data_IF_870127010873
#
_entry.id   IF_870127010873
#
_cell.length_a   1.000
_cell.length_b   1.000
_cell.length_c   1.000
_cell.angle_alpha   90.00
_cell.angle_beta   90.00
_cell.angle_gamma   90.00
#
_symmetry.space_group_name_H-M   'P 1'
#
loop_
_entity.id
_entity.type
_entity.pdbx_description
1 polymer ?
#
# COMPACT_ATOMS: atom_id res chain seq x y z
N UNK A 1 8.69 3.21 27.82
CA UNK A 1 9.78 3.07 26.63
C UNK A 1 9.99 4.18 25.84
N UNK A 2 11.00 4.44 25.61
CA UNK A 2 11.33 5.51 24.14
C UNK A 2 10.49 5.59 23.30
N UNK A 3 9.84 3.91 22.37
CA UNK A 3 8.87 4.57 21.25
C UNK A 3 7.28 4.92 21.92
N UNK A 4 7.36 4.66 22.93
CA UNK A 4 5.76 5.45 23.69
C UNK A 4 5.74 7.01 23.90
N UNK A 5 6.88 6.87 24.34
CA UNK A 5 7.37 8.74 24.47
C UNK A 5 7.42 9.31 23.16
N UNK A 6 8.39 9.18 21.87
CA UNK A 6 7.81 9.40 20.70
C UNK A 6 6.58 9.21 20.38
N UNK A 7 6.16 8.08 20.20
CA UNK A 7 4.45 8.29 19.77
C UNK A 7 3.64 9.34 19.96
N UNK A 8 3.95 9.58 21.49
CA UNK A 8 3.21 10.40 22.46
C UNK A 8 3.76 11.73 22.29
N UNK A 9 5.13 12.10 21.68
CA UNK A 9 5.02 13.91 21.50
C UNK A 9 4.54 14.38 20.67
N UNK A 10 3.87 15.95 20.94
CA UNK A 10 2.92 16.94 20.30
C UNK A 10 3.81 16.81 18.63
N UNK A 11 5.45 16.83 18.63
CA UNK A 11 6.19 16.67 17.46
C UNK A 11 5.35 15.65 16.33
N UNK A 12 5.29 14.17 17.11
CA UNK A 12 4.74 13.24 16.25
C UNK A 12 3.08 13.16 15.90
N UNK A 13 2.74 13.54 16.38
CA UNK A 13 0.97 13.88 16.57
C UNK A 13 0.54 15.07 15.84
N UNK A 14 1.63 15.81 15.22
CA UNK A 14 1.41 17.01 14.38
C UNK A 14 0.63 16.50 13.21
N UNK A 15 -0.51 17.15 12.83
CA UNK A 15 -1.37 17.09 11.62
C UNK A 15 -0.46 17.45 10.47
N UNK A 16 -0.99 17.01 9.02
CA UNK A 16 -0.27 17.29 7.85
C UNK A 16 -1.43 17.79 7.54
N UNK A 17 -2.20 18.83 7.75
CA UNK A 17 -3.82 19.64 7.50
C UNK A 17 -2.84 21.09 7.91
N UNK A 18 -2.16 22.26 6.33
CA UNK A 18 -1.88 22.98 6.50
C UNK A 18 -2.73 24.45 7.51
N UNK A 19 -2.29 25.17 7.42
CA UNK A 19 -2.82 26.19 9.24
C UNK A 19 -2.70 27.41 8.30
N UNK A 20 -3.39 28.46 7.91
CA UNK A 20 -2.96 29.87 7.92
C UNK A 20 -1.30 30.01 8.49
N UNK A 21 -0.76 30.55 7.99
CA UNK A 21 0.84 31.16 8.21
C UNK A 21 1.93 29.75 8.53
N UNK A 22 1.24 28.61 8.13
CA UNK A 22 2.42 27.68 8.28
C UNK A 22 1.99 26.34 6.68
N UNK A 23 1.13 26.89 5.36
CA UNK A 23 1.38 26.31 4.06
C UNK A 23 2.51 25.89 3.46
N UNK A 24 3.71 27.04 3.67
CA UNK A 24 5.01 26.68 3.27
C UNK A 24 6.74 26.67 4.09
N UNK A 25 6.02 26.40 5.39
CA UNK A 25 6.92 25.93 6.13
C UNK A 25 7.93 24.80 6.25
N UNK A 26 8.98 24.87 5.41
CA UNK A 26 9.86 23.53 5.03
C UNK A 26 10.63 23.42 6.59
N UNK A 27 10.86 24.60 6.92
CA UNK A 27 12.21 24.76 8.20
C UNK A 27 11.92 24.34 9.72
N UNK A 28 10.71 24.68 10.28
CA UNK A 28 10.74 24.55 11.18
C UNK A 28 9.08 23.39 11.56
N UNK A 29 9.17 22.35 10.62
CA UNK A 29 8.25 21.17 10.95
C UNK A 29 6.85 22.00 11.69
N UNK A 30 6.37 23.03 11.54
CA UNK A 30 5.64 23.41 11.87
C UNK A 30 4.06 22.26 11.98
N UNK A 31 3.78 21.45 10.76
CA UNK A 31 3.12 20.40 10.70
C UNK A 31 3.88 19.29 9.86
N UNK A 32 3.52 17.98 9.97
CA UNK A 32 3.87 16.86 9.45
C UNK A 32 3.65 17.10 7.47
N UNK A 33 4.47 16.67 7.13
CA UNK A 33 4.44 16.83 5.51
C UNK A 33 4.24 14.71 5.13
N UNK A 34 3.22 14.55 4.53
CA UNK A 34 3.36 13.11 3.73
C UNK A 34 4.49 12.99 3.20
N UNK A 35 4.91 11.62 2.88
CA UNK A 35 5.85 10.83 2.81
C UNK A 35 5.51 10.14 2.07
N UNK A 36 5.85 9.78 0.97
CA UNK A 36 5.02 7.76 0.62
C UNK A 36 5.43 7.36 1.00
N UNK A 37 4.92 6.29 1.08
CA UNK A 37 5.56 4.65 1.96
C UNK A 37 6.43 4.03 1.42
N UNK A 38 7.35 3.41 2.06
CA UNK A 38 8.95 2.78 1.21
C UNK A 38 7.85 1.67 0.54
N UNK A 39 8.51 1.34 -0.61
CA UNK A 39 8.18 -0.02 -1.29
C UNK A 39 7.99 -1.20 -0.80
N UNK A 40 8.60 -1.52 0.15
CA UNK A 40 8.56 -2.61 1.24
C UNK A 40 7.40 -2.70 1.96
N UNK A 41 7.35 -1.39 2.76
CA UNK A 41 5.96 -1.46 3.49
C UNK A 41 4.57 -1.39 2.64
N UNK A 42 4.50 -0.80 1.14
CA UNK A 42 3.39 -0.56 0.61
C UNK A 42 3.22 -1.36 0.22
N UNK A 43 4.52 -2.52 -0.53
CA UNK A 43 3.97 -3.81 -0.89
C UNK A 43 3.44 -4.51 0.13
N UNK A 44 3.84 -4.91 1.45
CA UNK A 44 3.43 -5.56 2.51
C UNK A 44 1.75 -4.77 3.40
N UNK A 45 1.86 -3.41 2.95
CA UNK A 45 0.18 -2.95 3.20
C UNK A 45 -0.76 -4.21 2.35
N UNK A 46 -0.45 -4.50 1.04
CA UNK A 46 -1.49 -4.48 -0.09
C UNK A 46 -1.58 -5.75 0.24
N UNK A 47 -0.41 -6.55 0.55
CA UNK A 47 -0.54 -7.67 1.01
C UNK A 47 -1.73 -7.94 2.27
N UNK A 48 -1.30 -7.51 3.06
CA UNK A 48 -1.83 -7.73 4.44
C UNK A 48 -3.47 -7.39 4.19
N UNK A 49 -3.63 -6.44 3.36
CA UNK A 49 -5.24 -5.83 3.05
C UNK A 49 -5.93 -6.83 3.05
N UNK A 50 -5.09 -7.44 1.76
CA UNK A 50 -6.03 -8.26 0.62
C UNK A 50 -5.86 -9.95 1.03
N UNK A 51 -5.03 -10.21 2.27
CA UNK A 51 -4.78 -11.45 2.87
C UNK A 51 -3.93 -12.18 1.65
N UNK A 52 -3.33 -11.70 0.81
CA UNK A 52 -2.26 -12.24 -0.10
C UNK A 52 -0.72 -12.41 0.22
N UNK A 53 0.10 -12.86 -0.93
CA UNK A 53 1.48 -13.27 -0.28
C UNK A 53 2.08 -12.60 -2.11
N UNK A 54 3.49 -12.14 -1.78
CA UNK A 54 4.47 -11.77 -2.97
C UNK A 54 5.10 -13.13 -2.61
N UNK A 55 5.41 -13.71 -3.76
CA UNK A 55 6.74 -14.45 -3.72
C UNK A 55 8.14 -13.99 -4.43
N UNK A 56 9.13 -14.32 -3.38
CA UNK A 56 10.51 -14.01 -3.68
C UNK A 56 11.56 -14.81 -4.21
N UNK A 57 10.89 -15.01 -5.74
CA UNK A 57 11.50 -16.63 -5.39
C UNK A 57 12.52 -16.24 -7.13
N UNK A 58 12.92 -15.19 -7.29
CA UNK A 58 13.90 -14.43 -8.35
C UNK A 58 15.21 -13.51 -8.04
N UNK A 59 16.31 -14.04 -8.36
CA UNK A 59 17.23 -12.96 -7.60
C UNK A 59 18.15 -12.38 -9.12
N UNK A 60 18.51 -11.71 -9.09
CA UNK A 60 19.46 -11.08 -9.87
C UNK A 60 21.10 -10.15 -9.19
N UNK A 61 21.97 -11.25 -9.94
CA UNK A 61 23.77 -10.40 -9.36
C UNK A 61 23.88 -9.08 -10.37
N UNK A 62 24.69 -8.26 -9.75
CA UNK A 62 24.76 -7.20 -10.45
C UNK A 62 26.17 -8.11 -11.93
N UNK A 63 25.47 -7.78 -13.26
CA UNK A 63 25.70 -7.68 -14.24
C UNK A 63 25.72 -9.35 -14.52
N UNK A 64 24.40 -10.34 -14.21
CA UNK A 64 24.06 -11.24 -13.99
C UNK A 64 22.54 -12.01 -14.80
N UNK A 65 22.54 -12.90 -15.12
CA UNK A 65 21.18 -13.31 -15.53
C UNK A 65 20.51 -13.36 -14.44
N UNK A 66 19.10 -13.29 -14.41
CA UNK A 66 18.12 -13.86 -13.73
C UNK A 66 17.90 -14.95 -12.99
N UNK A 67 18.49 -15.76 -12.37
CA UNK A 67 18.20 -17.26 -11.30
C UNK A 67 17.30 -17.25 -10.64
N UNK A 68 16.51 -18.45 -10.68
CA UNK A 68 15.37 -19.02 -9.78
C UNK A 68 16.32 -19.07 -8.58
N UNK A 69 15.55 -19.07 -6.91
CA UNK A 69 15.41 -18.79 -5.81
C UNK A 69 14.96 -19.48 -5.21
N UNK A 70 14.99 -20.63 -3.78
CA UNK A 70 14.25 -21.40 -2.96
C UNK A 70 14.28 -20.32 -1.44
N UNK A 71 14.97 -19.34 -1.53
CA UNK A 71 15.98 -18.62 0.08
C UNK A 71 14.88 -18.44 0.54
N UNK A 72 14.01 -17.44 -0.03
CA UNK A 72 12.79 -16.98 0.86
C UNK A 72 11.66 -17.82 0.73
N UNK A 73 10.94 -18.50 1.61
CA UNK A 73 10.08 -19.29 1.86
C UNK A 73 8.75 -18.63 1.70
N UNK A 74 7.36 -18.86 1.25
CA UNK A 74 6.32 -18.57 0.42
C UNK A 74 5.66 -17.27 2.00
N UNK A 75 5.01 -16.59 2.09
CA UNK A 75 4.79 -15.55 2.98
C UNK A 75 5.94 -14.94 3.83
N UNK A 76 7.02 -14.57 3.36
CA UNK A 76 7.93 -13.55 3.65
C UNK A 76 7.43 -12.46 3.21
N UNK A 77 7.71 -11.24 4.15
CA UNK A 77 7.30 -9.69 3.89
C UNK A 77 8.60 -9.25 3.42
N UNK A 78 8.00 -8.08 2.12
CA UNK A 78 9.12 -7.42 1.43
C UNK A 78 10.21 -6.95 2.38
N UNK A 79 9.47 -6.18 3.65
CA UNK A 79 10.76 -5.77 5.06
C UNK A 79 11.33 -6.66 5.46
N UNK A 80 11.47 -8.02 5.22
CA UNK A 80 12.27 -9.14 5.68
C UNK A 80 13.27 -9.12 4.71
N UNK A 81 13.24 -9.18 4.05
CA UNK A 81 14.01 -9.17 2.27
C UNK A 81 15.53 -7.85 2.77
N UNK A 82 16.52 -8.90 2.92
CA UNK A 82 18.06 -8.36 3.36
C UNK A 82 19.01 -7.99 2.48
N UNK A 83 18.40 -8.91 1.23
CA UNK A 83 19.22 -8.75 -0.22
C UNK A 83 18.88 -8.03 -1.34
N UNK A 84 19.51 -7.08 -1.94
CA UNK A 84 19.03 -6.54 -2.88
C UNK A 84 18.93 -7.05 -4.50
N UNK A 85 19.76 -8.29 -4.35
CA UNK A 85 19.54 -9.04 -6.02
C UNK A 85 17.92 -9.30 -5.77
N UNK A 86 17.14 -9.57 -4.96
CA UNK A 86 15.72 -9.79 -5.36
C UNK A 86 15.45 -9.03 -6.48
N UNK A 87 14.57 -9.85 -7.36
CA UNK A 87 14.38 -9.09 -8.18
C UNK A 87 12.85 -8.88 -8.12
N UNK A 88 11.94 -7.34 -8.25
CA UNK A 88 11.11 -7.29 -8.10
C UNK A 88 10.93 -6.01 -8.76
N UNK A 89 10.34 -6.33 -9.73
CA UNK A 89 9.77 -4.66 -10.60
C UNK A 89 9.04 -3.61 -9.56
N UNK A 90 8.15 -4.44 -8.42
CA UNK A 90 7.17 -3.12 -7.85
C UNK A 90 8.70 -2.32 -6.85
N UNK A 91 8.85 -3.11 -6.57
CA UNK A 91 10.16 -2.87 -5.72
C UNK A 91 11.23 -1.70 -5.97
N UNK A 92 11.93 -2.31 -6.78
CA UNK A 92 12.34 -1.05 -7.91
C UNK A 92 11.05 0.32 -8.27
N UNK A 93 10.71 -0.05 -8.95
CA UNK A 93 9.64 1.26 -9.20
C UNK A 93 9.32 1.71 -8.35
N UNK A 94 9.44 1.38 -7.01
CA UNK A 94 8.99 2.29 -5.57
C UNK A 94 10.00 2.90 -4.43
N UNK A 95 11.19 2.49 -5.40
CA UNK A 95 12.74 3.38 -5.36
C UNK A 95 12.63 2.12 -3.99
N UNK A 96 12.77 1.50 -4.19
CA UNK A 96 13.85 0.15 -3.23
C UNK A 96 15.48 0.56 -3.59
N UNK A 97 16.40 0.62 -2.42
CA UNK A 97 17.67 1.02 -2.48
C UNK A 97 18.51 -0.62 -3.31
N UNK A 98 18.77 -0.46 -4.14
CA UNK A 98 19.69 -1.83 -4.86
C UNK A 98 21.04 -2.03 -4.38
N UNK A 99 21.40 -1.35 -3.07
CA UNK A 99 22.49 -1.15 -2.03
C UNK A 99 23.88 -1.63 -3.31
N UNK A 100 23.93 -0.97 -3.91
CA UNK A 100 25.04 -0.62 -4.92
C UNK A 100 26.09 0.08 -3.82
N UNK A 101 25.94 0.69 -2.96
CA UNK A 101 26.65 2.08 -2.38
C UNK A 101 25.92 1.02 -0.80
N UNK A 102 26.96 1.77 0.39
CA UNK A 102 26.22 1.29 1.51
C UNK A 102 25.42 2.79 2.35
N UNK A 103 24.64 3.66 1.16
CA UNK A 103 24.03 4.49 1.65
C UNK A 103 22.55 4.66 0.97
N UNK A 104 21.47 4.88 2.48
CA UNK A 104 20.17 5.31 2.07
C UNK A 104 19.95 6.43 0.95
N UNK A 105 21.01 7.47 0.98
CA UNK A 105 20.60 7.97 -0.69
C UNK A 105 20.37 7.48 -1.70
N UNK A 106 20.58 6.49 -1.65
CA UNK A 106 20.14 5.94 -3.09
C UNK A 106 18.72 5.89 -3.25
N UNK A 107 17.89 5.41 -1.83
CA UNK A 107 16.32 5.41 -1.89
C UNK A 107 15.91 6.66 -2.74
N UNK A 108 14.89 6.25 -3.85
CA UNK A 108 14.04 7.61 -4.59
C UNK A 108 12.92 7.37 -3.80
N UNK A 109 12.14 8.47 -2.68
CA UNK A 109 11.12 8.59 -2.55
C UNK A 109 10.22 9.75 -3.21
N UNK A 110 10.62 10.00 -4.64
CA UNK A 110 10.12 10.97 -5.52
C UNK A 110 8.90 10.39 -6.16
N UNK A 111 7.59 10.99 -6.03
CA UNK A 111 6.76 10.29 -6.66
C UNK A 111 6.48 10.59 -8.26
N UNK A 112 6.34 9.53 -9.43
CA UNK A 112 6.71 9.32 -10.55
C UNK A 112 5.29 8.89 -11.35
N UNK A 113 5.17 9.15 -12.81
CA UNK A 113 4.07 8.57 -13.14
C UNK A 113 3.94 7.34 -13.53
N UNK A 114 5.42 6.70 -13.25
CA UNK A 114 5.59 4.88 -13.77
C UNK A 114 4.86 4.14 -12.76
N UNK A 115 5.16 5.31 -11.45
CA UNK A 115 4.24 4.30 -10.37
C UNK A 115 3.41 4.82 -10.05
N UNK A 116 2.14 5.65 -10.37
CA UNK A 116 1.01 5.77 -10.42
C UNK A 116 0.17 4.55 -11.55
N UNK A 117 1.14 4.54 -12.78
CA UNK A 117 0.52 3.63 -13.64
C UNK A 117 0.93 2.50 -13.23
N UNK A 118 1.60 2.06 -12.77
CA UNK A 118 1.97 0.56 -12.12
C UNK A 118 0.58 0.43 -11.19
N UNK A 119 0.20 1.12 -9.81
CA UNK A 119 -0.50 1.04 -9.23
C UNK A 119 -2.38 0.94 -9.87
N UNK A 120 -2.56 1.73 -11.14
CA UNK A 120 -3.63 1.93 -11.80
C UNK A 120 -3.58 0.63 -12.46
N UNK A 121 -2.89 -0.14 -13.13
CA UNK A 121 -2.90 -1.33 -14.21
C UNK A 121 -1.74 -2.04 -14.42
N UNK A 122 -1.05 -2.16 -13.17
CA UNK A 122 0.57 -2.42 -13.24
C UNK A 122 -0.35 -4.77 -12.60
N UNK A 123 0.83 -5.40 -13.42
CA UNK A 123 0.68 -6.64 -12.34
C UNK A 123 0.90 -7.08 -11.21
N UNK A 124 1.35 -5.99 -10.15
CA UNK A 124 0.73 -6.03 -8.58
C UNK A 124 -0.39 -6.83 -8.13
N UNK A 125 -1.26 -5.26 -8.23
CA UNK A 125 -2.26 -4.77 -7.66
C UNK A 125 -3.39 -5.90 -7.88
N UNK A 126 -3.88 -5.77 -9.96
CA UNK A 126 -4.96 -6.54 -9.85
C UNK A 126 -4.85 -7.92 -9.81
N UNK A 127 -3.69 -8.35 -9.87
CA UNK A 127 -3.59 -10.02 -9.78
C UNK A 127 -4.39 -10.51 -8.38
N UNK A 128 -3.38 -9.54 -7.33
CA UNK A 128 -4.04 -9.77 -6.17
C UNK A 128 -5.37 -9.63 -5.65
N UNK A 129 -6.17 -8.33 -6.35
CA UNK A 129 -7.86 -8.04 -6.41
C UNK A 129 -8.33 -9.61 -6.82
N UNK A 130 -7.52 -10.10 -7.86
CA UNK A 130 -8.54 -10.91 -8.66
C UNK A 130 -8.34 -12.41 -8.27
N UNK A 131 -7.43 -12.71 -6.75
CA UNK A 131 -7.14 -14.51 -6.61
C UNK A 131 -8.59 -14.54 -5.85
N UNK A 132 -8.63 -15.91 -6.15
CA UNK A 132 -9.45 -16.37 -5.87
C UNK A 132 -9.77 -16.64 -4.32
N UNK A 133 -8.41 -17.01 -3.00
CA UNK A 133 -8.54 -17.05 -1.63
C UNK A 133 -8.25 -15.57 -1.01
N UNK A 134 -8.09 -14.13 -2.07
CA UNK A 134 -8.31 -13.16 -0.99
C UNK A 134 -9.48 -12.78 0.16
N UNK A 135 -9.08 -12.22 0.69
CA UNK A 135 -9.58 -11.32 1.96
C UNK A 135 -11.38 -10.57 1.14
N UNK A 136 -11.02 -10.33 -0.25
CA UNK A 136 -12.89 -10.18 -0.71
C UNK A 136 -13.45 -10.94 -1.22
N UNK A 137 -12.90 -12.71 -1.59
CA UNK A 137 -13.88 -13.29 -1.91
C UNK A 137 -14.36 -14.26 -0.36
N UNK A 138 -13.70 -14.26 0.43
CA UNK A 138 -13.78 -14.20 1.89
C UNK A 138 -15.34 -13.69 2.51
N UNK A 139 -14.81 -12.21 2.22
CA UNK A 139 -16.08 -11.58 2.67
C UNK A 139 -17.03 -11.69 2.13
N UNK A 140 -16.95 -12.58 0.43
CA UNK A 140 -18.37 -12.54 -0.58
C UNK A 140 -18.86 -13.69 0.22
N UNK A 141 -17.90 -14.71 0.44
CA UNK A 141 -18.50 -16.04 1.10
C UNK A 141 -18.58 -16.32 2.22
N UNK A 142 -18.45 -15.14 2.81
CA UNK A 142 -19.34 -15.12 4.41
C UNK A 142 -20.41 -14.18 4.72
N UNK A 143 -21.20 -13.76 3.32
CA UNK A 143 -22.19 -12.39 3.13
C UNK A 143 -22.28 -11.63 3.38
N UNK A 144 -21.36 -10.85 3.31
CA UNK A 144 -21.23 -9.77 4.26
C UNK A 144 -21.63 -8.37 3.36
N UNK A 145 -22.55 -7.34 3.90
CA UNK A 145 -23.61 -6.75 3.56
C UNK A 145 -22.24 -5.44 2.80
N UNK A 146 -22.32 -4.47 1.99
CA UNK A 146 -21.46 -3.75 0.93
C UNK A 146 -21.61 -2.80 2.29
N UNK A 147 -22.35 -2.54 3.22
CA UNK A 147 -21.69 -1.74 4.42
C UNK A 147 -20.59 -2.20 4.98
N UNK A 148 -20.98 -3.28 5.44
CA UNK A 148 -19.97 -3.88 6.12
C UNK A 148 -18.67 -4.26 5.49
N UNK A 149 -18.78 -4.32 4.21
CA UNK A 149 -17.57 -4.80 3.67
C UNK A 149 -16.68 -3.71 3.56
N UNK A 150 -17.69 -1.95 2.95
CA UNK A 150 -16.66 -0.79 3.15
C UNK A 150 -16.14 -0.18 4.61
N UNK A 151 -16.82 -0.84 5.61
CA UNK A 151 -16.14 -0.46 6.94
C UNK A 151 -15.20 -1.66 7.41
N UNK A 152 -15.44 -2.60 7.13
CA UNK A 152 -13.62 -3.41 7.16
C UNK A 152 -12.73 -3.02 6.88
N UNK A 153 -12.94 -2.73 5.08
CA UNK A 153 -12.29 -2.63 4.25
C UNK A 153 -11.23 -1.22 4.41
N UNK A 154 -12.16 0.11 4.89
CA UNK A 154 -11.31 1.11 5.60
C UNK A 154 -10.52 1.03 7.09
N UNK A 155 -11.40 0.17 7.90
CA UNK A 155 -10.50 -0.05 9.02
C UNK A 155 -9.25 -1.04 8.86
N UNK A 156 -9.37 -1.67 7.60
CA UNK A 156 -7.73 -2.71 7.67
C UNK A 156 -7.15 -1.87 6.91
N UNK A 157 -7.30 -0.91 5.52
CA UNK A 157 -6.22 -0.23 4.70
C UNK A 157 -6.05 0.85 5.56
N UNK A 158 -7.14 1.61 6.30
CA UNK A 158 -6.58 2.70 6.70
C UNK A 158 -7.15 3.36 8.14
N UNK A 159 -7.20 2.19 8.75
CA UNK A 159 -7.32 2.51 10.52
C UNK A 159 -8.29 2.83 10.82
N UNK A 160 -9.57 3.68 10.38
CA UNK A 160 -10.58 4.63 10.27
C UNK A 160 -11.65 3.94 9.73
N UNK A 161 -13.28 4.25 9.70
CA UNK A 161 -14.07 4.39 9.67
C UNK A 161 -14.30 5.30 8.05
N UNK A 162 -14.91 5.22 7.73
CA UNK A 162 -15.23 5.74 6.11
C UNK A 162 -16.10 6.87 6.39
N UNK A 163 -15.67 8.05 6.20
CA UNK A 163 -16.88 9.19 6.36
C UNK A 163 -18.32 8.88 5.16
N UNK A 164 -18.90 10.06 5.86
CA UNK A 164 -20.31 9.91 5.02
C UNK A 164 -20.10 10.19 3.53
N UNK A 165 -19.29 10.74 3.15
CA UNK A 165 -19.19 11.40 1.58
C UNK A 165 -18.49 10.04 1.02
N UNK A 166 -17.06 9.34 1.48
CA UNK A 166 -16.78 7.96 0.80
C UNK A 166 -17.78 7.18 0.82
N UNK A 167 -18.55 6.77 1.69
CA UNK A 167 -19.46 5.78 2.28
C UNK A 167 -20.74 5.95 0.96
N UNK A 168 -21.24 7.42 0.75
CA UNK A 168 -22.32 7.29 -0.02
C UNK A 168 -21.43 7.00 -1.51
N UNK A 169 -20.28 7.56 -1.92
CA UNK A 169 -19.89 7.43 -3.07
C UNK A 169 -19.87 6.15 -3.43
N UNK A 170 -18.95 5.67 -2.47
CA UNK A 170 -18.51 3.86 -2.83
C UNK A 170 -19.70 2.95 -3.12
N UNK A 171 -20.88 3.22 -2.10
CA UNK A 171 -21.83 2.14 -2.27
C UNK A 171 -22.60 2.52 -3.59
N UNK A 172 -22.46 3.43 -4.14
CA UNK A 172 -23.50 4.14 -5.28
C UNK A 172 -22.52 3.96 -6.46
N UNK A 173 -21.07 3.74 -6.54
CA UNK A 173 -20.47 2.65 -7.75
C UNK A 173 -20.66 1.19 -7.65
N UNK A 174 -20.80 0.82 -6.43
CA UNK A 174 -21.28 -0.55 -6.00
C UNK A 174 -22.66 -0.91 -6.57
N UNK A 175 -23.41 -0.20 -6.20
CA UNK A 175 -25.02 -0.26 -6.29
C UNK A 175 -25.23 -0.07 -8.38
N UNK A 176 -23.84 -0.07 -9.15
CA UNK A 176 -24.27 -0.18 -10.67
C UNK A 176 -24.01 -1.34 -11.05
N UNK A 177 -23.50 -2.23 -10.02
CA UNK A 177 -23.16 -3.64 -10.91
C UNK A 177 -24.68 -4.82 -10.72
N UNK A 178 -24.93 -5.58 -11.01
CA UNK A 178 -25.79 -6.44 -10.86
C UNK A 178 -25.35 -7.75 -10.06
N UNK A 179 -26.26 -8.44 -9.76
CA UNK A 179 -25.98 -9.15 -8.26
C UNK A 179 -24.89 -10.26 -8.87
N UNK A 180 -24.72 -10.57 -9.85
CA UNK A 180 -24.23 -11.74 -10.68
C UNK A 180 -22.56 -11.28 -10.67
N UNK A 181 -22.29 -9.61 -10.85
CA UNK A 181 -21.68 -8.53 -10.66
C UNK A 181 -20.62 -7.91 -9.46
N UNK A 182 -21.17 -8.63 -8.61
CA UNK A 182 -21.17 -7.68 -7.29
C UNK A 182 -19.80 -8.01 -6.65
N UNK A 183 -19.00 -9.19 -7.25
CA UNK A 183 -17.70 -8.80 -6.98
C UNK A 183 -16.76 -8.07 -7.22
N UNK A 184 -16.87 -7.68 -8.65
CA UNK A 184 -16.33 -6.71 -9.17
C UNK A 184 -16.67 -5.76 -9.22
N UNK A 185 -17.39 -4.98 -8.23
CA UNK A 185 -17.98 -3.76 -7.79
C UNK A 185 -16.75 -3.54 -5.89
N UNK A 186 -16.83 -5.34 -5.57
CA UNK A 186 -16.34 -5.07 -4.31
C UNK A 186 -14.56 -4.88 -4.61
N UNK A 187 -14.09 -5.20 -5.40
CA UNK A 187 -12.89 -5.20 -6.36
C UNK A 187 -12.49 -3.48 -6.33
N UNK A 188 -13.80 -3.33 -7.33
CA UNK A 188 -13.00 -1.53 -7.56
C UNK A 188 -13.47 -0.50 -6.29
N UNK A 189 -14.22 -1.00 -5.54
CA UNK A 189 -13.90 -0.26 -4.36
C UNK A 189 -12.88 -0.33 -3.56
N UNK A 190 -11.74 -1.63 -3.45
CA UNK A 190 -10.82 -2.20 -2.81
C UNK A 190 -9.85 -1.59 -3.56
N UNK A 191 -9.54 -1.63 -4.69
CA UNK A 191 -9.00 -0.75 -6.17
C UNK A 191 -8.82 0.77 -5.68
N UNK A 192 -10.24 1.45 -5.35
CA UNK A 192 -10.10 2.77 -4.99
C UNK A 192 -9.26 2.89 -3.89
N UNK A 193 -9.66 2.43 -2.86
CA UNK A 193 -8.62 2.86 -1.38
C UNK A 193 -7.31 2.61 -1.54
N UNK A 194 -6.94 1.20 -2.23
CA UNK A 194 -5.67 0.81 -2.22
C UNK A 194 -4.58 2.08 -2.75
N UNK A 195 -5.37 2.40 -3.69
CA UNK A 195 -4.90 3.42 -4.81
C UNK A 195 -4.94 4.65 -4.57
N UNK A 196 -5.26 5.16 -3.70
CA UNK A 196 -5.86 6.43 -2.81
C UNK A 196 -4.39 6.91 -2.18
N UNK A 197 -4.35 8.35 -2.43
CA UNK A 197 -3.27 8.96 -1.52
C UNK A 197 -3.22 8.73 -0.23
N UNK A 198 -4.19 8.59 0.50
CA UNK A 198 -4.83 7.94 1.78
C UNK A 198 -3.67 6.79 2.12
N UNK A 199 -4.05 5.89 1.66
CA UNK A 199 -3.05 4.44 1.57
C UNK A 199 -1.66 4.67 1.17
N UNK A 200 -0.76 5.28 -0.22
CA UNK A 200 0.04 5.03 0.08
C UNK A 200 1.19 6.29 0.54
N UNK A 201 0.58 7.27 1.01
CA UNK A 201 1.31 7.89 2.05
C UNK A 201 1.14 7.92 3.45
N UNK A 202 2.26 8.07 4.29
CA UNK A 202 2.06 8.19 5.69
C UNK A 202 1.41 9.61 5.71
N UNK A 203 0.54 9.98 6.88
CA UNK A 203 0.22 11.32 6.99
C UNK A 203 -0.48 11.51 8.72
#
# INVERSE_FOLDING_TARGET
SLMRAILQSETYQRSSQPKPGNEEDPKYLSRYYPRRLMAEVLLDSIDQTLETSTKFDSIVFSGGDEQETDFYPDGTRAIELYDASVESYFLQTFGRNPREITCECERSDEPSMVQVLHLSNGETLNPKLQAEDNWITRGLSAGWSDEEFLERLFQRALCRSPVDSERKALLKIMAQYESDQRDTGLRDAAWSVLTSTEFTFNH
#
